data_IF_608761974184
#
_entry.id   IF_608761974184
#
_cell.length_a   1.000
_cell.length_b   1.000
_cell.length_c   1.000
_cell.angle_alpha   90.00
_cell.angle_beta   90.00
_cell.angle_gamma   90.00
#
_symmetry.space_group_name_H-M   'P 1'
#
loop_
_entity.id
_entity.type
_entity.pdbx_description
1 polymer ?
#
# COMPACT_ATOMS: atom_id res chain seq x y z
N UNK A 1 13.12 -28.42 2.11
CA UNK A 1 13.76 -27.33 2.63
C UNK A 1 12.96 -26.83 3.45
N UNK A 2 13.71 -26.32 4.29
CA UNK A 2 13.11 -25.19 5.79
C UNK A 2 13.70 -23.67 4.88
N UNK A 3 12.76 -22.72 4.94
CA UNK A 3 12.67 -21.73 4.33
C UNK A 3 12.11 -20.64 5.14
N UNK A 4 12.95 -19.61 5.41
CA UNK A 4 12.87 -18.73 6.10
C UNK A 4 12.66 -17.46 5.28
N UNK A 5 10.99 -16.79 5.52
CA UNK A 5 10.49 -15.92 4.28
C UNK A 5 10.73 -14.64 5.17
N UNK A 6 11.37 -13.16 5.01
CA UNK A 6 11.37 -11.94 5.24
C UNK A 6 10.20 -11.03 4.35
N UNK A 7 9.08 -10.38 5.10
CA UNK A 7 8.45 -9.21 4.28
C UNK A 7 7.24 -10.49 3.94
N UNK A 8 7.08 -11.88 4.45
CA UNK A 8 5.47 -12.73 3.73
C UNK A 8 4.49 -12.19 3.84
N UNK A 9 4.19 -10.89 4.55
CA UNK A 9 2.77 -10.04 3.79
C UNK A 9 3.13 -9.16 2.50
N UNK A 10 3.88 -8.94 2.49
CA UNK A 10 3.90 -8.15 0.79
C UNK A 10 3.75 -9.22 -0.09
N UNK A 11 3.93 -8.06 -1.56
CA UNK A 11 3.03 -8.60 -2.82
C UNK A 11 3.99 -10.21 -3.18
N UNK A 12 5.20 -9.73 -3.40
CA UNK A 12 6.12 -11.00 -3.66
C UNK A 12 6.42 -11.84 -2.20
N UNK A 13 6.86 -11.50 -1.49
CA UNK A 13 7.00 -12.62 0.09
C UNK A 13 5.53 -13.23 0.39
N UNK A 14 4.31 -13.24 -0.44
CA UNK A 14 3.33 -13.67 0.32
C UNK A 14 3.40 -14.95 -1.00
N UNK A 15 3.51 -14.28 -2.12
CA UNK A 15 3.29 -15.39 -3.28
C UNK A 15 4.49 -16.08 -3.45
N UNK A 16 5.72 -16.10 -2.84
CA UNK A 16 6.83 -16.59 -2.46
C UNK A 16 6.48 -17.74 -1.68
N UNK A 17 5.99 -17.37 -0.45
CA UNK A 17 5.05 -18.27 0.43
C UNK A 17 4.39 -19.43 0.40
N UNK A 18 3.52 -19.08 -0.81
CA UNK A 18 2.16 -19.74 -1.03
C UNK A 18 2.96 -20.76 -1.66
N UNK A 19 3.68 -20.18 -3.07
CA UNK A 19 4.55 -21.32 -4.04
C UNK A 19 5.35 -21.97 -3.39
N UNK A 20 6.00 -21.99 -2.49
CA UNK A 20 7.15 -22.35 -1.65
C UNK A 20 6.48 -23.89 -0.94
N UNK A 21 5.31 -23.41 -0.15
CA UNK A 21 4.28 -24.33 0.15
C UNK A 21 4.24 -25.43 -1.21
N UNK A 22 3.47 -25.21 -2.00
CA UNK A 22 2.69 -26.13 -3.18
C UNK A 22 4.07 -27.10 -3.74
N UNK A 23 5.33 -27.00 -3.42
CA UNK A 23 6.17 -27.26 -3.81
C UNK A 23 7.04 -28.45 -3.14
N UNK A 24 6.34 -28.35 -1.87
CA UNK A 24 6.24 -29.07 -0.52
C UNK A 24 7.51 -28.67 0.29
N UNK A 25 8.02 -27.07 0.11
CA UNK A 25 8.78 -26.52 1.61
C UNK A 25 8.38 -26.66 2.52
N UNK A 26 8.89 -26.75 4.11
CA UNK A 26 8.77 -26.15 5.22
C UNK A 26 8.91 -24.55 5.28
N UNK A 27 8.12 -23.77 5.25
CA UNK A 27 7.86 -22.05 5.08
C UNK A 27 7.84 -21.56 6.27
N UNK A 28 8.67 -20.46 7.18
CA UNK A 28 8.81 -19.41 8.64
C UNK A 28 8.33 -18.33 7.98
N UNK A 29 6.95 -17.80 7.96
CA UNK A 29 6.87 -16.09 7.26
C UNK A 29 7.26 -15.38 8.60
N UNK A 30 7.70 -14.45 8.17
CA UNK A 30 8.22 -13.16 9.14
C UNK A 30 7.64 -12.40 8.85
N UNK A 31 6.81 -11.79 9.88
CA UNK A 31 5.16 -11.15 10.11
C UNK A 31 5.42 -9.79 11.47
N UNK A 32 4.74 -8.94 10.87
CA UNK A 32 4.85 -7.60 12.01
C UNK A 32 4.26 -8.35 13.09
N UNK A 33 3.02 -8.71 12.98
CA UNK A 33 1.94 -9.29 14.23
C UNK A 33 0.71 -10.35 13.63
N UNK A 34 0.33 -10.91 14.76
CA UNK A 34 -0.06 -11.86 14.60
C UNK A 34 -1.65 -10.94 13.99
N UNK A 35 -1.61 -11.30 12.59
CA UNK A 35 -2.83 -11.07 12.03
C UNK A 35 -3.74 -12.16 12.06
N UNK A 36 -5.18 -12.15 11.70
CA UNK A 36 -6.62 -12.93 11.88
C UNK A 36 -6.52 -13.34 10.21
N UNK A 37 -5.53 -13.05 9.43
CA UNK A 37 -5.29 -12.65 8.20
C UNK A 37 -5.39 -14.69 7.84
N UNK A 38 -6.34 -15.50 7.61
CA UNK A 38 -6.65 -16.54 6.70
C UNK A 38 -5.36 -17.81 7.26
N UNK A 39 -6.14 -19.01 7.29
CA UNK A 39 -5.49 -20.50 7.40
C UNK A 39 -4.29 -20.25 6.30
N UNK A 40 -3.19 -19.86 7.26
CA UNK A 40 -1.65 -20.01 6.44
C UNK A 40 -1.04 -21.40 6.26
N UNK A 41 -1.10 -22.11 5.61
CA UNK A 41 -0.16 -23.09 5.73
C UNK A 41 1.11 -23.41 5.59
N UNK A 42 1.45 -22.47 6.39
CA UNK A 42 3.16 -22.07 6.81
C UNK A 42 3.12 -21.63 8.14
N UNK A 43 4.43 -21.64 8.73
CA UNK A 43 4.26 -21.17 10.09
C UNK A 43 4.89 -19.79 10.19
N UNK A 44 3.93 -18.78 11.24
CA UNK A 44 4.72 -17.58 11.00
C UNK A 44 5.31 -17.12 12.08
N UNK A 45 6.31 -16.43 12.17
CA UNK A 45 7.68 -15.66 13.08
C UNK A 45 7.03 -14.08 13.08
N UNK A 46 6.55 -13.77 14.74
CA UNK A 46 6.27 -12.26 14.38
C UNK A 46 7.67 -11.46 15.13
N UNK A 47 7.91 -10.85 14.58
CA UNK A 47 9.18 -10.00 14.27
C UNK A 47 8.75 -8.94 13.49
N UNK A 48 9.24 -7.30 14.06
CA UNK A 48 8.76 -6.48 13.27
C UNK A 48 10.81 -6.25 12.61
N UNK A 49 10.71 -6.46 11.50
CA UNK A 49 12.02 -5.89 10.79
C UNK A 49 12.53 -4.90 10.83
N UNK A 50 11.56 -3.83 11.15
CA UNK A 50 12.26 -2.53 11.10
C UNK A 50 13.00 -1.75 13.03
N UNK A 51 12.95 -2.90 14.06
CA UNK A 51 13.27 -3.06 14.66
C UNK A 51 14.55 -4.26 15.08
N UNK A 52 14.33 -5.15 14.48
CA UNK A 52 15.46 -6.05 14.56
C UNK A 52 16.91 -5.76 13.70
N UNK A 53 17.66 -4.79 14.31
CA UNK A 53 18.52 -4.19 13.81
C UNK A 53 19.97 -5.24 14.31
N UNK A 54 19.62 -5.77 14.83
CA UNK A 54 21.15 -6.41 15.72
C UNK A 54 21.05 -7.77 15.18
N UNK A 55 22.16 -9.10 14.70
CA UNK A 55 22.18 -10.27 14.75
C UNK A 55 21.40 -10.83 15.37
N UNK A 56 21.69 -10.51 16.92
CA UNK A 56 21.38 -11.45 18.00
C UNK A 56 19.08 -11.52 18.07
N UNK A 57 19.11 -10.52 17.33
CA UNK A 57 17.25 -10.46 17.19
C UNK A 57 17.09 -11.64 16.15
N UNK A 58 17.63 -11.98 15.34
CA UNK A 58 17.25 -12.66 14.09
C UNK A 58 17.89 -14.94 14.74
N UNK A 59 19.26 -14.47 15.11
CA UNK A 59 19.84 -15.76 15.59
C UNK A 59 18.96 -16.85 15.77
N UNK A 60 18.17 -16.70 17.00
CA UNK A 60 17.56 -17.80 17.42
C UNK A 60 15.84 -18.33 16.70
N UNK A 61 15.71 -17.75 15.74
CA UNK A 61 15.29 -17.73 14.65
C UNK A 61 15.69 -18.87 13.24
N UNK A 62 17.28 -19.00 13.25
CA UNK A 62 17.73 -19.43 11.97
C UNK A 62 18.13 -20.66 12.42
N UNK A 63 18.21 -21.43 13.30
CA UNK A 63 17.90 -22.79 13.50
C UNK A 63 17.85 -23.90 13.19
N UNK A 64 18.00 -24.66 11.79
CA UNK A 64 17.95 -25.48 10.76
C UNK A 64 17.00 -24.89 9.66
N UNK A 65 16.97 -23.28 9.66
CA UNK A 65 16.95 -23.24 8.58
C UNK A 65 17.96 -22.89 7.38
N UNK A 66 17.50 -23.66 5.83
CA UNK A 66 18.18 -24.23 4.98
C UNK A 66 18.55 -22.63 4.09
N UNK A 67 17.98 -21.92 4.15
CA UNK A 67 17.79 -20.72 3.36
C UNK A 67 16.86 -19.61 3.74
N UNK A 68 17.20 -18.43 3.56
CA UNK A 68 16.51 -17.24 3.54
C UNK A 68 15.96 -16.50 2.32
N UNK A 69 14.88 -15.70 2.38
CA UNK A 69 14.17 -15.40 1.41
C UNK A 69 13.73 -14.09 1.79
N UNK A 70 14.59 -13.08 1.65
CA UNK A 70 14.42 -11.68 2.04
C UNK A 70 13.84 -10.84 0.70
N UNK A 71 12.61 -10.80 0.82
CA UNK A 71 11.57 -9.80 0.23
C UNK A 71 11.12 -8.16 0.96
N UNK A 72 11.71 -7.87 2.25
CA UNK A 72 11.72 -6.93 2.57
C UNK A 72 12.07 -5.53 2.25
N UNK A 73 10.62 -4.66 2.01
CA UNK A 73 11.50 -3.47 1.52
C UNK A 73 9.89 -2.40 1.58
N UNK A 74 10.49 -1.28 1.68
CA UNK A 74 9.19 -0.14 2.22
C UNK A 74 10.05 0.99 1.20
N UNK A 75 8.68 1.48 0.11
CA UNK A 75 9.33 2.76 -1.19
C UNK A 75 9.91 3.85 -0.35
N UNK A 76 9.18 4.19 0.85
CA UNK A 76 9.32 5.53 1.23
C UNK A 76 8.87 5.46 2.74
N UNK A 77 9.34 6.30 3.89
CA UNK A 77 9.41 6.54 5.35
C UNK A 77 8.00 6.79 5.55
N UNK A 78 7.92 5.95 6.54
CA UNK A 78 5.86 6.47 7.54
C UNK A 78 6.48 6.33 8.70
N UNK A 79 5.64 7.11 9.26
CA UNK A 79 5.31 6.91 11.10
C UNK A 79 5.83 5.90 11.69
N UNK A 80 5.94 4.43 10.98
CA UNK A 80 6.52 2.98 11.93
C UNK A 80 7.64 2.64 11.33
N UNK A 81 8.54 3.16 9.74
CA UNK A 81 9.06 2.37 9.06
C UNK A 81 10.05 3.32 8.32
N UNK A 82 11.38 3.49 8.69
CA UNK A 82 12.22 4.16 7.99
C UNK A 82 12.75 2.64 6.45
N UNK A 83 13.46 3.47 5.88
CA UNK A 83 13.85 3.07 4.38
C UNK A 83 14.89 2.50 5.28
N UNK A 84 16.04 3.06 5.48
CA UNK A 84 17.52 2.94 5.84
C UNK A 84 17.56 1.92 7.18
N UNK A 85 16.57 1.93 7.49
CA UNK A 85 16.69 0.48 9.28
C UNK A 85 16.07 -0.65 8.02
N UNK A 86 15.03 -0.52 7.48
CA UNK A 86 14.64 -1.67 6.59
C UNK A 86 15.49 -2.31 6.07
N UNK A 87 16.46 -1.33 4.88
CA UNK A 87 16.99 -2.03 3.86
C UNK A 87 18.31 -2.07 3.87
N UNK A 88 18.86 -1.58 4.86
CA UNK A 88 20.34 -1.67 5.16
C UNK A 88 20.84 -2.03 6.43
N UNK A 89 19.87 -1.46 7.83
CA UNK A 89 20.20 -2.02 8.99
C UNK A 89 19.65 -3.83 9.28
N UNK A 90 18.60 -3.38 8.80
CA UNK A 90 17.71 -5.02 9.64
C UNK A 90 18.35 -5.77 8.38
N UNK A 91 18.36 -6.01 7.59
CA UNK A 91 19.07 -6.60 6.35
C UNK A 91 20.40 -6.66 6.59
N UNK A 92 21.50 -6.41 6.95
CA UNK A 92 22.91 -6.54 7.08
C UNK A 92 22.81 -7.32 8.41
N UNK A 93 22.30 -7.04 9.51
CA UNK A 93 21.92 -7.71 10.35
C UNK A 93 21.21 -9.37 10.50
N UNK A 94 20.34 -9.28 9.61
CA UNK A 94 19.93 -10.29 8.86
C UNK A 94 20.66 -11.07 8.41
N UNK A 95 21.77 -10.81 7.86
CA UNK A 95 22.65 -11.68 6.59
C UNK A 95 24.12 -12.02 7.66
N UNK A 96 24.58 -11.44 8.66
CA UNK A 96 25.16 -11.11 9.53
C UNK A 96 24.63 -13.12 10.35
N UNK A 97 23.88 -12.49 11.09
CA UNK A 97 22.93 -14.02 11.55
C UNK A 97 23.17 -14.97 10.60
N UNK A 98 22.83 -15.09 9.39
CA UNK A 98 22.95 -16.09 8.44
C UNK A 98 24.21 -16.68 8.40
N UNK A 99 25.04 -15.82 8.24
CA UNK A 99 26.65 -16.72 8.06
C UNK A 99 27.15 -16.95 9.73
N UNK A 100 26.71 -16.56 10.74
CA UNK A 100 26.75 -16.99 11.86
C UNK A 100 26.27 -18.21 12.33
N UNK A 101 25.02 -18.31 12.00
CA UNK A 101 24.10 -19.82 11.92
C UNK A 101 24.57 -20.18 10.63
N UNK A 102 25.21 -20.45 10.15
CA UNK A 102 25.22 -21.38 9.02
C UNK A 102 24.43 -21.70 8.20
N UNK A 103 23.90 -20.97 7.89
CA UNK A 103 22.64 -20.66 6.42
C UNK A 103 23.14 -19.98 5.43
N UNK A 104 23.91 -20.96 4.40
CA UNK A 104 24.83 -20.67 3.43
C UNK A 104 23.81 -19.89 2.09
N UNK A 105 22.57 -20.30 2.28
CA UNK A 105 21.75 -19.65 0.90
C UNK A 105 20.98 -18.51 0.74
N UNK A 106 20.93 -17.35 0.68
CA UNK A 106 20.11 -15.86 0.65
C UNK A 106 19.78 -15.47 -0.34
N UNK A 107 18.16 -15.52 -0.61
CA UNK A 107 17.98 -14.71 -1.69
C UNK A 107 17.82 -13.21 -1.20
N UNK A 108 17.74 -12.22 -1.63
CA UNK A 108 17.67 -11.15 -1.61
C UNK A 108 16.97 -10.34 -2.68
N UNK A 109 16.07 -9.11 -2.40
CA UNK A 109 14.99 -8.70 -2.76
C UNK A 109 15.45 -6.63 -3.10
N UNK A 110 16.04 -6.71 -4.05
CA UNK A 110 16.60 -5.22 -3.90
C UNK A 110 15.69 -4.52 -5.53
N UNK A 111 16.39 -3.50 -5.83
CA UNK A 111 15.41 -2.87 -6.68
C UNK A 111 16.17 -2.47 -7.68
N UNK A 112 15.33 -2.63 -9.17
CA UNK A 112 16.36 -1.88 -10.46
C UNK A 112 17.36 -0.40 -9.92
N UNK A 113 18.28 -0.79 -11.07
CA UNK A 113 19.07 0.75 -11.16
C UNK A 113 19.65 1.27 -9.88
N UNK A 114 19.43 0.61 -9.25
CA UNK A 114 20.03 0.70 -7.38
C UNK A 114 21.72 1.40 -7.74
N UNK A 115 22.33 0.64 -8.25
CA UNK A 115 24.12 0.73 -8.47
C UNK A 115 24.36 1.92 -9.53
N UNK A 116 23.35 2.61 -10.07
CA UNK A 116 23.61 3.63 -11.02
C UNK A 116 24.36 4.90 -10.42
N UNK A 117 24.91 5.61 -10.94
CA UNK A 117 26.12 6.91 -10.31
C UNK A 117 25.54 7.48 -9.75
N UNK A 118 24.48 7.81 -9.62
CA UNK A 118 23.49 8.70 -8.91
C UNK A 118 21.94 8.12 -7.73
N UNK A 119 22.65 7.70 -6.97
CA UNK A 119 21.31 6.75 -5.97
C UNK A 119 20.30 7.87 -6.11
N UNK A 120 18.80 7.69 -6.03
CA UNK A 120 18.02 8.75 -4.90
C UNK A 120 18.32 8.00 -3.45
N UNK A 121 17.81 8.78 -2.47
CA UNK A 121 18.30 8.19 -1.23
C UNK A 121 17.28 6.65 -1.13
N UNK A 122 16.16 6.52 -1.43
CA UNK A 122 15.51 5.21 -1.62
C UNK A 122 16.47 3.89 -2.52
N UNK A 123 17.30 4.44 -3.08
CA UNK A 123 18.50 3.46 -3.99
C UNK A 123 19.40 3.24 -3.46
N UNK A 124 20.11 4.61 -2.36
CA UNK A 124 20.96 4.58 -1.73
C UNK A 124 21.14 2.88 -1.02
N UNK A 125 19.81 3.53 -0.10
CA UNK A 125 19.25 2.40 1.25
C UNK A 125 19.52 1.10 1.16
N UNK A 126 18.74 0.54 -0.19
CA UNK A 126 18.78 -0.73 -1.06
C UNK A 126 20.03 -1.08 -1.82
N UNK A 127 20.95 -0.15 -2.13
CA UNK A 127 22.23 -0.71 -2.26
C UNK A 127 23.19 -0.46 -1.35
N UNK A 128 23.10 -0.11 0.15
CA UNK A 128 23.93 -0.49 0.56
C UNK A 128 23.53 -1.86 1.77
N UNK A 129 22.47 -2.07 1.12
CA UNK A 129 22.15 -3.48 1.74
C UNK A 129 22.71 -5.09 0.76
N UNK A 130 22.60 -4.25 -0.44
CA UNK A 130 23.28 -5.09 -1.52
C UNK A 130 24.31 -5.37 -1.16
N UNK A 131 25.43 -4.31 -0.80
CA UNK A 131 26.54 -4.23 -0.33
C UNK A 131 27.31 -5.16 0.79
N UNK A 132 26.04 -4.92 2.08
CA UNK A 132 26.51 -6.09 3.03
C UNK A 132 26.20 -7.14 2.98
N UNK A 133 24.73 -7.60 1.73
CA UNK A 133 25.22 -8.97 1.35
C UNK A 133 26.39 -9.72 0.46
N UNK A 134 26.96 -8.84 -0.09
CA UNK A 134 28.06 -9.05 -0.95
C UNK A 134 29.21 -9.25 -0.32
N UNK A 135 29.25 -8.48 0.46
CA UNK A 135 30.86 -8.62 1.78
C UNK A 135 31.05 -10.03 2.24
N UNK A 136 29.63 -10.72 2.52
CA UNK A 136 29.52 -12.14 3.17
C UNK A 136 30.02 -13.66 2.13
N UNK A 137 30.49 -13.83 3.18
CA UNK A 137 30.67 -15.79 2.54
C UNK A 137 29.85 -16.22 2.24
N UNK A 138 28.50 -16.03 1.62
CA UNK A 138 27.12 -17.24 1.79
C UNK A 138 26.63 -17.03 0.14
N UNK A 139 26.60 -18.48 -0.17
CA UNK A 139 25.31 -18.29 -1.55
C UNK A 139 24.40 -17.83 -1.65
N UNK A 140 24.74 -16.16 -1.74
CA UNK A 140 23.50 -15.04 -1.90
C UNK A 140 23.29 -15.03 -3.51
N UNK A 141 22.10 -14.51 -3.70
CA UNK A 141 21.25 -14.33 -4.83
C UNK A 141 20.37 -12.80 -4.57
N UNK A 142 21.21 -11.68 -5.59
CA UNK A 142 20.64 -10.29 -5.63
C UNK A 142 19.66 -10.03 -6.37
N UNK A 143 18.07 -9.99 -6.17
CA UNK A 143 17.00 -9.73 -7.27
C UNK A 143 16.80 -8.60 -7.37
N UNK A 144 17.03 -8.15 -8.60
CA UNK A 144 16.88 -6.70 -8.60
C UNK A 144 15.64 -6.13 -9.91
N UNK A 145 14.36 -6.22 -9.16
CA UNK A 145 12.87 -6.35 -10.26
C UNK A 145 12.84 -5.14 -10.68
N UNK A 146 12.37 -4.93 -11.46
CA UNK A 146 11.71 -3.52 -12.30
C UNK A 146 10.10 -3.56 -11.14
N UNK A 147 9.07 -3.27 -12.17
CA UNK A 147 7.82 -2.90 -11.25
C UNK A 147 6.90 -4.58 -11.91
N UNK A 148 7.30 -4.96 -10.57
CA UNK A 148 6.37 -6.12 -10.41
C UNK A 148 4.66 -6.01 -10.25
N UNK A 149 4.28 -6.63 -11.55
CA UNK A 149 2.82 -6.77 -11.72
C UNK A 149 2.08 -8.23 -11.48
N UNK A 150 0.94 -8.22 -10.91
CA UNK A 150 0.68 -9.39 -10.61
C UNK A 150 -0.82 -9.85 -10.75
N UNK A 151 -1.66 -10.60 -10.08
CA UNK A 151 -2.98 -10.76 -9.46
C UNK A 151 -3.50 -10.10 -8.39
N UNK A 152 -2.33 -9.98 -7.57
CA UNK A 152 -2.88 -9.71 -6.23
C UNK A 152 -2.70 -8.08 -6.43
N UNK A 153 -3.77 -7.62 -5.83
CA UNK A 153 -3.62 -5.99 -6.19
C UNK A 153 -3.01 -5.36 -4.86
N UNK A 154 -1.84 -5.05 -4.96
CA UNK A 154 -0.66 -3.91 -4.14
C UNK A 154 0.06 -3.43 -5.21
N UNK A 155 0.91 -2.09 -4.37
CA UNK A 155 1.86 -1.43 -4.81
C UNK A 155 1.54 -0.91 -6.60
N UNK A 156 2.08 -1.02 -7.11
CA UNK A 156 2.47 -0.48 -8.57
C UNK A 156 0.58 -1.26 -9.59
N UNK A 157 0.73 -2.22 -8.72
CA UNK A 157 -0.39 -3.00 -9.73
C UNK A 157 -1.77 -2.55 -9.33
N UNK A 158 -2.26 -2.20 -7.50
CA UNK A 158 -3.01 -1.24 -7.75
C UNK A 158 -3.35 -0.20 -8.48
N UNK A 159 -1.93 0.72 -8.30
CA UNK A 159 -2.06 2.18 -8.95
C UNK A 159 -2.60 2.17 -10.55
N UNK A 160 -2.04 0.91 -11.23
CA UNK A 160 -2.40 1.18 -12.75
C UNK A 160 -3.73 0.46 -13.35
N UNK A 161 -4.59 -0.03 -12.23
CA UNK A 161 -5.80 -0.56 -11.80
C UNK A 161 -6.55 0.52 -12.00
N UNK A 162 -6.30 1.75 -10.90
CA UNK A 162 -6.76 2.99 -10.22
C UNK A 162 -6.67 3.75 -11.71
N UNK A 163 -5.22 3.87 -12.43
CA UNK A 163 -5.03 5.06 -12.81
C UNK A 163 -6.02 4.89 -14.28
N UNK A 164 -6.52 3.26 -14.68
CA UNK A 164 -7.38 2.94 -15.72
C UNK A 164 -8.64 3.13 -15.66
N UNK A 165 -8.93 3.48 -14.44
CA UNK A 165 -10.75 3.78 -14.49
C UNK A 165 -10.82 4.98 -14.38
N UNK A 166 -9.97 6.09 -14.29
CA UNK A 166 -10.29 7.50 -14.87
C UNK A 166 -10.62 7.70 -16.11
N UNK A 167 -11.27 8.80 -17.23
CA UNK A 167 -11.63 8.88 -18.01
C UNK A 167 -10.82 9.73 -18.65
N UNK A 168 -9.93 10.59 -18.02
CA UNK A 168 -8.76 11.64 -18.16
C UNK A 168 -7.72 11.21 -17.69
N UNK A 169 -6.61 10.63 -18.31
CA UNK A 169 -5.24 10.28 -17.59
C UNK A 169 -4.60 10.95 -17.56
N UNK A 170 -3.73 11.90 -16.09
CA UNK A 170 -3.12 12.41 -15.87
C UNK A 170 -1.61 12.17 -15.78
N UNK A 171 -1.31 12.75 -17.53
CA UNK A 171 0.33 12.30 -17.72
C UNK A 171 1.26 12.98 -17.23
N UNK A 172 2.15 12.67 -16.52
CA UNK A 172 3.11 13.22 -16.09
C UNK A 172 4.38 13.14 -16.82
N UNK A 173 5.03 14.72 -17.66
CA UNK A 173 5.42 14.02 -18.63
C UNK A 173 7.19 13.66 -18.94
N UNK A 174 7.63 13.91 -17.23
CA UNK A 174 9.30 13.49 -16.94
C UNK A 174 9.22 12.15 -16.35
N UNK A 175 7.76 11.13 -16.47
CA UNK A 175 7.99 9.76 -16.19
C UNK A 175 8.67 8.73 -17.40
N UNK A 176 9.61 8.17 -16.62
CA UNK A 176 10.66 7.50 -17.33
C UNK A 176 9.85 5.97 -17.94
N UNK A 177 10.41 5.45 -18.74
CA UNK A 177 10.45 4.30 -18.86
C UNK A 177 10.03 3.06 -18.15
N UNK A 178 8.87 2.22 -17.97
CA UNK A 178 8.82 0.97 -17.37
C UNK A 178 9.02 -0.17 -17.90
N UNK A 179 9.80 -1.25 -17.46
CA UNK A 179 10.04 -2.98 -17.95
C UNK A 179 8.77 -3.53 -16.95
N UNK A 180 7.67 -3.51 -16.99
CA UNK A 180 6.91 -4.31 -16.12
C UNK A 180 7.46 -6.11 -16.49
N UNK A 181 7.91 -6.43 -15.08
CA UNK A 181 7.64 -7.97 -14.62
C UNK A 181 6.65 -8.68 -13.98
N UNK A 182 6.02 -9.59 -14.53
CA UNK A 182 5.16 -10.42 -13.67
C UNK A 182 5.73 -11.29 -12.52
N UNK A 183 4.57 -11.02 -11.12
CA UNK A 183 5.03 -11.39 -10.50
C UNK A 183 5.22 -13.03 -10.52
N UNK A 184 4.77 -14.25 -11.33
CA UNK A 184 5.10 -15.49 -11.53
C UNK A 184 6.07 -15.52 -11.77
N UNK A 185 6.38 -14.91 -12.92
CA UNK A 185 8.48 -15.11 -13.50
C UNK A 185 9.01 -14.44 -12.37
N UNK A 186 8.82 -13.65 -11.33
CA UNK A 186 9.94 -13.91 -10.45
C UNK A 186 9.53 -14.80 -9.35
N UNK A 187 8.69 -14.78 -8.90
CA UNK A 187 8.36 -16.47 -8.06
C UNK A 187 8.88 -17.29 -8.77
N UNK A 188 8.94 -17.75 -9.54
CA UNK A 188 9.99 -18.77 -10.33
C UNK A 188 11.36 -18.79 -10.13
N UNK A 189 11.60 -17.33 -10.54
CA UNK A 189 13.01 -17.12 -10.41
C UNK A 189 13.58 -17.52 -9.05
N UNK A 190 12.84 -17.42 -7.94
CA UNK A 190 12.97 -17.86 -6.56
C UNK A 190 13.53 -19.17 -6.35
N UNK A 191 12.61 -19.78 -7.22
CA UNK A 191 12.05 -21.49 -6.86
C UNK A 191 13.32 -21.77 -7.53
N UNK A 192 14.09 -21.54 -8.65
CA UNK A 192 15.03 -21.81 -9.61
C UNK A 192 16.50 -22.02 -8.47
N UNK A 193 16.52 -20.77 -7.94
CA UNK A 193 17.60 -20.06 -7.47
C UNK A 193 17.77 -21.21 -5.88
N UNK A 194 16.51 -21.94 -5.55
CA UNK A 194 16.40 -22.55 -4.55
C UNK A 194 16.66 -23.79 -4.14
N UNK A 195 16.73 -24.38 -5.94
CA UNK A 195 17.50 -25.53 -6.54
C UNK A 195 18.87 -25.85 -5.67
N UNK A 196 18.96 -26.77 -5.80
CA UNK A 196 20.52 -27.25 -5.30
C UNK A 196 21.72 -27.33 -6.23
N UNK A 197 22.97 -26.84 -6.86
CA UNK A 197 23.58 -26.35 -7.62
C UNK A 197 23.33 -25.38 -8.82
N UNK A 198 22.11 -24.48 -8.07
CA UNK A 198 22.11 -22.88 -8.60
C UNK A 198 23.64 -22.51 -8.48
N UNK A 199 24.32 -21.46 -9.63
CA UNK A 199 25.12 -20.63 -9.22
C UNK A 199 24.52 -19.46 -8.36
N UNK A 200 25.92 -19.42 -7.68
CA UNK A 200 25.17 -17.93 -6.27
C UNK A 200 26.21 -16.79 -6.79
N UNK A 201 26.49 -15.75 -5.69
CA UNK A 201 27.11 -14.60 -5.84
C UNK A 201 26.98 -13.71 -7.21
N UNK A 202 25.82 -13.72 -7.45
CA UNK A 202 25.15 -12.84 -8.52
C UNK A 202 24.31 -11.95 -8.07
N UNK A 203 24.17 -10.63 -8.67
CA UNK A 203 23.09 -9.62 -9.31
C UNK A 203 22.23 -10.13 -10.17
N UNK A 204 20.79 -9.62 -10.30
CA UNK A 204 20.20 -10.38 -11.46
C UNK A 204 18.84 -8.81 -12.10
N UNK A 205 19.22 -8.44 -12.76
CA UNK A 205 18.22 -7.48 -13.46
C UNK A 205 16.98 -8.33 -13.71
N UNK A 206 15.77 -8.79 -13.15
CA UNK A 206 14.16 -9.20 -13.77
C UNK A 206 13.42 -7.96 -14.35
N UNK A 207 13.72 -7.43 -15.56
CA UNK A 207 12.75 -6.96 -16.04
C UNK A 207 12.10 -7.68 -17.10
N UNK A 208 10.82 -7.05 -17.72
CA UNK A 208 10.05 -7.23 -18.72
C UNK A 208 10.41 -7.39 -20.20
N UNK A 209 9.75 -7.93 -21.22
CA UNK A 209 10.19 -7.64 -22.02
C UNK A 209 9.94 -6.63 -23.08
N UNK A 210 9.24 -5.80 -22.39
CA UNK A 210 8.66 -4.40 -23.28
C UNK A 210 8.78 -3.22 -22.69
N UNK A 211 9.69 -2.41 -23.48
CA UNK A 211 9.61 -0.85 -22.78
C UNK A 211 8.84 -0.05 -22.66
N UNK A 212 7.89 0.08 -21.52
CA UNK A 212 6.94 0.43 -21.83
C UNK A 212 6.29 2.14 -21.15
N UNK A 213 5.74 3.09 -22.19
CA UNK A 213 5.42 4.15 -20.66
C UNK A 213 4.39 4.29 -20.01
N UNK A 214 4.11 5.05 -18.82
CA UNK A 214 2.91 4.81 -17.70
C UNK A 214 1.63 4.70 -18.79
N UNK A 215 1.57 5.46 -19.83
CA UNK A 215 0.33 5.80 -20.69
C UNK A 215 0.07 4.54 -21.28
N UNK A 216 0.70 4.02 -22.02
CA UNK A 216 0.89 2.55 -22.62
C UNK A 216 0.42 1.35 -21.36
N UNK A 217 0.74 1.50 -20.26
CA UNK A 217 0.61 0.22 -19.52
C UNK A 217 -0.98 0.81 -18.97
N UNK A 218 -1.21 1.88 -18.62
CA UNK A 218 -2.59 2.00 -18.36
C UNK A 218 -3.62 1.59 -19.26
N UNK A 219 -2.94 2.19 -20.64
CA UNK A 219 -3.86 1.47 -22.00
C UNK A 219 -4.14 0.02 -22.07
N UNK A 220 -3.08 -0.56 -21.33
CA UNK A 220 -2.95 -2.11 -21.67
C UNK A 220 -4.13 -2.80 -20.96
N UNK A 221 -4.59 -2.29 -19.41
CA UNK A 221 -5.35 -2.11 -18.53
C UNK A 221 -6.52 -1.60 -18.78
N UNK A 222 -7.00 -0.87 -19.73
CA UNK A 222 -8.16 -0.57 -20.21
C UNK A 222 -8.88 -1.08 -21.34
N UNK A 223 -7.95 -2.00 -22.07
CA UNK A 223 -8.27 -2.75 -23.08
C UNK A 223 -8.67 -4.21 -21.97
N UNK A 224 -7.89 -4.67 -21.09
CA UNK A 224 -8.02 -6.03 -20.78
C UNK A 224 -9.72 -5.27 -19.65
N UNK A 225 -10.06 -4.30 -19.13
CA UNK A 225 -11.13 -3.91 -19.01
C UNK A 225 -12.13 -4.08 -19.67
N UNK A 226 -12.11 -3.52 -20.89
CA UNK A 226 -13.29 -3.22 -22.05
C UNK A 226 -13.61 -1.93 -21.96
N UNK A 227 -12.85 -1.34 -21.38
CA UNK A 227 -12.89 0.51 -21.60
C UNK A 227 -11.85 0.77 -22.79
N UNK A 228 -12.66 2.12 -23.15
CA UNK A 228 -12.02 2.71 -24.60
C UNK A 228 -10.70 3.39 -23.89
N UNK A 229 -9.98 3.89 -24.91
CA UNK A 229 -8.90 4.64 -24.03
C UNK A 229 -9.07 5.89 -23.82
N UNK A 230 -8.56 6.01 -22.00
CA UNK A 230 -8.41 7.14 -21.81
C UNK A 230 -8.31 8.52 -22.85
N UNK A 231 -8.74 9.64 -22.28
CA UNK A 231 -8.12 10.74 -22.75
C UNK A 231 -6.74 11.20 -22.11
N UNK A 232 -5.65 11.94 -22.52
CA UNK A 232 -4.58 12.49 -22.26
C UNK A 232 -4.29 13.70 -21.90
N UNK A 233 -4.15 14.18 -20.19
CA UNK A 233 -3.80 15.38 -19.94
C UNK A 233 -2.74 15.87 -19.13
N UNK A 234 -2.00 16.27 -19.78
CA UNK A 234 -0.19 16.34 -19.28
C UNK A 234 -0.44 17.34 -17.71
N UNK A 235 -0.38 17.13 -16.66
CA UNK A 235 -0.43 17.68 -15.59
C UNK A 235 0.46 18.78 -16.08
N UNK A 236 0.56 20.14 -15.19
CA UNK A 236 1.09 20.91 -14.81
C UNK A 236 2.03 21.03 -13.72
N UNK A 237 3.42 21.25 -13.57
CA UNK A 237 4.43 21.02 -13.38
C UNK A 237 4.14 21.10 -11.32
N UNK A 238 3.79 22.85 -11.39
CA UNK A 238 2.95 22.85 -10.25
C UNK A 238 1.81 21.61 -9.25
N UNK A 239 1.00 21.53 -10.16
CA UNK A 239 0.28 21.01 -10.09
C UNK A 239 0.39 19.49 -9.38
N UNK A 240 1.03 18.89 -10.42
CA UNK A 240 1.90 17.71 -10.26
C UNK A 240 2.75 17.76 -8.17
N UNK A 241 3.81 18.64 -8.01
CA UNK A 241 4.27 19.09 -7.24
C UNK A 241 3.99 19.05 -5.98
N UNK A 242 2.16 19.53 -5.89
CA UNK A 242 1.36 20.14 -4.81
C UNK A 242 0.50 18.50 -4.47
N UNK A 243 0.39 18.12 -5.47
CA UNK A 243 -0.13 16.32 -5.42
C UNK A 243 0.86 15.45 -4.51
N UNK A 244 1.97 15.19 -4.83
CA UNK A 244 3.18 14.54 -4.30
C UNK A 244 3.31 15.50 -2.68
N UNK A 245 3.02 16.63 -2.31
CA UNK A 245 3.32 17.69 -1.04
C UNK A 245 2.21 16.88 -0.40
N UNK A 246 0.87 16.77 -0.71
CA UNK A 246 -0.21 16.42 -0.47
C UNK A 246 -0.47 15.26 0.22
N UNK A 247 0.45 14.14 -0.75
CA UNK A 247 1.03 12.86 -0.01
C UNK A 247 1.54 13.03 1.14
N UNK A 248 2.70 13.83 1.25
CA UNK A 248 3.47 13.81 2.14
C UNK A 248 2.36 13.94 2.98
N UNK A 249 1.76 15.22 3.40
CA UNK A 249 0.79 15.44 4.51
C UNK A 249 -0.17 14.27 4.85
N UNK A 250 -0.34 13.47 4.21
CA UNK A 250 -1.29 12.24 4.75
C UNK A 250 -0.29 11.09 4.77
N UNK A 251 0.62 11.35 4.51
CA UNK A 251 1.47 10.03 5.34
C UNK A 251 2.21 10.70 6.70
N UNK A 252 1.99 11.96 6.66
CA UNK A 252 2.41 12.64 8.25
C UNK A 252 1.01 11.99 9.76
N UNK A 253 -0.26 11.90 8.68
CA UNK A 253 -1.65 11.61 9.68
C UNK A 253 -1.37 9.78 9.39
N UNK A 254 -0.82 9.17 8.73
CA UNK A 254 -0.75 7.53 9.03
C UNK A 254 -0.82 6.94 7.90
N UNK A 255 -1.43 7.76 6.55
CA UNK A 255 -1.78 7.44 5.23
C UNK A 255 -0.58 6.87 4.53
N UNK A 256 -0.83 5.80 3.09
CA UNK A 256 -0.10 5.82 2.52
C UNK A 256 -0.49 5.87 0.73
N UNK A 257 -0.49 7.04 0.53
CA UNK A 257 -0.81 7.28 -0.26
C UNK A 257 0.25 7.01 -1.66
N UNK A 258 0.21 6.35 -2.63
CA UNK A 258 1.02 6.25 -3.77
C UNK A 258 2.07 7.14 -4.08
N UNK A 259 1.09 8.79 -4.22
CA UNK A 259 1.88 9.94 -5.22
C UNK A 259 2.54 10.65 -3.82
N UNK A 260 3.86 10.38 -3.50
CA UNK A 260 4.35 11.17 -2.91
C UNK A 260 5.60 11.54 -3.19
N UNK A 261 6.86 12.42 -2.55
CA UNK A 261 8.07 13.01 -3.51
C UNK A 261 8.92 12.38 -3.54
N UNK A 262 9.26 11.08 -2.88
CA UNK A 262 10.30 10.42 -3.30
C UNK A 262 10.01 9.35 -4.19
N UNK A 263 8.57 8.94 -4.78
CA UNK A 263 8.26 8.03 -5.70
C UNK A 263 8.00 8.97 -6.74
N UNK A 264 7.75 10.15 -7.09
CA UNK A 264 8.02 11.34 -8.13
C UNK A 264 9.62 10.79 -8.48
N UNK A 265 10.28 10.93 -7.72
CA UNK A 265 11.90 10.70 -8.45
C UNK A 265 11.94 9.47 -8.89
N UNK A 266 11.65 8.48 -7.94
CA UNK A 266 11.68 6.88 -8.93
C UNK A 266 11.33 6.98 -10.22
N UNK A 267 10.15 7.68 -10.10
CA UNK A 267 9.50 7.40 -11.30
C UNK A 267 9.80 8.28 -12.24
N UNK A 268 10.56 9.30 -12.30
CA UNK A 268 11.45 10.27 -13.57
C UNK A 268 12.79 9.23 -14.05
N UNK A 269 13.33 8.57 -12.77
CA UNK A 269 13.90 7.93 -13.05
C UNK A 269 13.74 6.15 -13.86
N UNK A 270 12.54 6.25 -13.73
CA UNK A 270 12.16 5.04 -14.65
C UNK A 270 13.07 3.82 -13.81
N UNK A 271 12.53 2.21 -14.80
CA UNK A 271 12.91 1.15 -14.14
C UNK A 271 13.33 0.50 -15.61
N UNK A 272 14.18 0.63 -16.08
CA UNK A 272 14.61 -0.01 -17.38
C UNK A 272 15.94 -1.03 -17.05
N UNK A 273 15.96 -2.10 -17.45
CA UNK A 273 16.90 -2.92 -16.50
C UNK A 273 17.13 -3.96 -18.12
N UNK A 274 18.23 -4.88 -17.91
CA UNK A 274 18.39 -6.05 -19.42
C UNK A 274 18.43 -7.43 -18.33
N UNK A 275 17.47 -7.82 -18.80
CA UNK A 275 16.97 -9.39 -18.40
C UNK A 275 18.03 -10.27 -19.23
N UNK A 276 18.80 -10.23 -19.99
CA UNK A 276 19.72 -11.35 -21.06
C UNK A 276 20.19 -12.29 -19.80
N UNK A 277 21.18 -11.69 -18.61
CA UNK A 277 21.64 -12.56 -18.28
C UNK A 277 20.94 -13.61 -17.01
N UNK A 278 19.38 -12.65 -16.52
CA UNK A 278 18.61 -13.36 -16.23
C UNK A 278 17.71 -15.07 -16.72
N UNK A 279 17.73 -14.51 -18.22
CA UNK A 279 17.06 -15.12 -19.22
C UNK A 279 18.15 -16.26 -19.33
N UNK A 280 19.45 -15.98 -19.94
CA UNK A 280 20.32 -17.40 -20.26
C UNK A 280 20.72 -17.97 -19.14
N UNK A 281 20.48 -17.71 -17.84
CA UNK A 281 21.18 -18.04 -16.66
C UNK A 281 19.67 -18.98 -16.28
N UNK A 282 18.63 -18.73 -16.14
CA UNK A 282 17.07 -19.58 -15.71
C UNK A 282 16.58 -20.16 -16.58
N UNK A 283 16.61 -19.68 -17.87
CA UNK A 283 16.01 -20.19 -19.23
C UNK A 283 14.22 -19.53 -19.22
N UNK A 284 13.90 -18.72 -17.81
CA UNK A 284 12.63 -18.45 -17.88
C UNK A 284 12.61 -17.21 -19.06
N UNK A 285 11.29 -17.09 -20.27
CA UNK A 285 10.95 -16.17 -20.63
C UNK A 285 10.17 -14.96 -20.25
N UNK A 286 10.26 -13.68 -19.88
CA UNK A 286 9.74 -12.90 -19.09
C UNK A 286 8.56 -12.98 -19.64
N UNK A 287 7.33 -13.01 -19.30
CA UNK A 287 6.01 -12.52 -20.41
C UNK A 287 5.54 -11.05 -20.16
N UNK A 288 5.00 -10.74 -21.28
CA UNK A 288 4.43 -9.70 -21.32
C UNK A 288 3.56 -9.25 -20.64
N UNK A 289 3.17 -7.83 -20.61
CA UNK A 289 1.76 -7.68 -19.68
C UNK A 289 0.74 -8.00 -20.62
N UNK A 290 0.37 -7.89 -21.53
CA UNK A 290 -0.41 -8.21 -22.56
C UNK A 290 -0.66 -9.75 -22.39
N UNK A 291 -0.09 -10.19 -22.62
CA UNK A 291 -0.16 -11.96 -22.10
C UNK A 291 -0.31 -12.45 -21.14
N UNK A 292 0.14 -11.74 -19.79
CA UNK A 292 -0.27 -11.83 -18.96
C UNK A 292 -1.93 -11.73 -18.39
N UNK A 293 -2.59 -10.67 -18.82
CA UNK A 293 -3.64 -10.23 -18.74
C UNK A 293 -4.62 -10.68 -19.62
N UNK A 294 -4.18 -10.94 -21.05
CA UNK A 294 -5.25 -12.37 -21.76
C UNK A 294 -4.91 -13.47 -21.27
N UNK A 295 -4.19 -14.13 -20.34
CA UNK A 295 -4.43 -15.29 -19.76
C UNK A 295 -5.08 -14.84 -18.22
N UNK A 296 -5.61 -13.67 -17.54
CA UNK A 296 -6.42 -13.85 -16.54
C UNK A 296 -7.32 -13.01 -16.91
N UNK A 297 -8.41 -13.12 -17.52
CA UNK A 297 -9.71 -12.17 -17.90
C UNK A 297 -10.26 -11.46 -16.92
N UNK A 298 -10.27 -10.16 -17.16
CA UNK A 298 -11.21 -9.39 -15.65
C UNK A 298 -12.09 -9.65 -15.31
N UNK A 299 -12.69 -9.52 -13.77
CA UNK A 299 -13.71 -10.13 -13.03
C UNK A 299 -13.88 -8.57 -12.76
N UNK A 300 -15.56 -8.57 -12.58
CA UNK A 300 -16.34 -8.10 -11.55
C UNK A 300 -15.05 -6.85 -10.28
N UNK A 301 -14.32 -7.66 -9.36
CA UNK A 301 -13.44 -7.22 -8.72
C UNK A 301 -12.74 -6.33 -9.34
N UNK A 302 -11.67 -7.07 -10.03
CA UNK A 302 -11.20 -5.90 -10.82
C UNK A 302 -11.63 -4.53 -10.84
N UNK A 303 -12.58 -4.82 -11.55
CA UNK A 303 -13.73 -3.37 -11.85
C UNK A 303 -13.76 -2.87 -10.97
N UNK A 304 -14.18 -3.09 -10.41
CA UNK A 304 -14.50 -2.19 -8.79
C UNK A 304 -13.43 -2.00 -7.61
N UNK A 305 -12.56 -2.69 -7.92
CA UNK A 305 -11.27 -2.48 -7.55
C UNK A 305 -10.76 -1.28 -7.91
N UNK A 306 -10.95 -1.34 -9.10
CA UNK A 306 -10.13 -0.17 -10.00
C UNK A 306 -10.50 1.27 -10.11
N UNK A 307 -12.22 1.21 -9.67
CA UNK A 307 -13.32 2.51 -9.69
C UNK A 307 -12.80 2.89 -8.17
N UNK A 308 -13.23 1.82 -6.94
CA UNK A 308 -12.93 2.58 -5.90
C UNK A 308 -11.64 2.83 -5.27
N UNK A 309 -10.27 2.75 -6.22
CA UNK A 309 -8.98 3.57 -5.80
C UNK A 309 -8.55 4.63 -6.07
N UNK A 310 -9.20 5.80 -6.60
CA UNK A 310 -9.96 6.99 -6.22
C UNK A 310 -10.96 7.62 -5.23
N UNK A 311 -11.83 6.61 -5.53
CA UNK A 311 -12.71 6.66 -4.43
C UNK A 311 -12.50 6.87 -2.63
N UNK A 312 -11.89 6.00 -2.28
CA UNK A 312 -10.58 6.02 -1.30
C UNK A 312 -10.86 7.33 -0.52
N UNK A 313 -9.46 8.04 -1.20
CA UNK A 313 -8.42 9.02 -0.45
C UNK A 313 -9.41 10.06 -0.48
N UNK A 314 -10.60 9.95 -1.77
CA UNK A 314 -11.70 11.42 -1.72
C UNK A 314 -12.76 11.41 -0.24
N UNK A 315 -12.89 9.75 0.25
CA UNK A 315 -13.82 9.35 1.05
C UNK A 315 -13.16 10.22 2.71
N UNK A 316 -12.07 9.95 2.49
CA UNK A 316 -10.79 10.09 4.05
C UNK A 316 -10.97 11.88 3.65
N UNK A 317 -10.50 12.30 2.56
CA UNK A 317 -10.39 13.95 3.04
C UNK A 317 -11.86 14.45 3.04
N UNK A 318 -13.05 14.11 2.44
CA UNK A 318 -13.90 15.10 2.11
C UNK A 318 -15.02 14.43 3.91
N UNK A 319 -14.62 13.47 4.36
CA UNK A 319 -15.87 12.98 5.18
C UNK A 319 -14.87 13.15 6.84
N UNK A 320 -13.83 13.63 6.93
CA UNK A 320 -13.02 14.43 7.86
C UNK A 320 -13.81 15.24 7.84
N UNK A 321 -13.40 16.51 6.80
CA UNK A 321 -13.84 17.61 6.44
C UNK A 321 -15.36 18.35 6.73
N UNK A 322 -16.05 17.20 6.00
CA UNK A 322 -17.59 17.42 6.68
C UNK A 322 -17.63 17.38 8.00
N UNK A 323 -17.55 16.34 8.96
CA UNK A 323 -17.32 16.64 10.47
C UNK A 323 -16.70 17.35 11.16
N UNK A 324 -15.38 17.89 11.15
CA UNK A 324 -14.69 19.15 11.64
C UNK A 324 -15.70 20.50 11.43
N UNK A 325 -15.65 20.41 9.67
CA UNK A 325 -16.61 21.68 9.25
C UNK A 325 -17.90 21.80 10.19
N UNK A 326 -18.54 20.79 10.32
CA UNK A 326 -20.17 21.46 10.75
C UNK A 326 -19.94 21.47 12.26
N UNK A 327 -18.83 20.97 13.00
CA UNK A 327 -19.05 21.46 13.68
C UNK A 327 -18.26 22.59 14.34
N UNK A 328 -17.36 23.36 13.37
CA UNK A 328 -17.01 24.42 13.79
C UNK A 328 -18.08 25.64 12.76
N UNK A 329 -18.76 25.53 12.24
CA UNK A 329 -19.86 25.74 11.88
C UNK A 329 -21.17 25.88 12.57
N UNK A 330 -21.31 25.46 13.48
CA UNK A 330 -21.73 24.75 14.73
C UNK A 330 -21.66 25.64 15.86
N UNK A 331 -20.38 26.37 16.10
CA UNK A 331 -19.25 27.38 16.78
C UNK A 331 -19.79 28.77 16.73
N UNK A 332 -19.75 29.02 15.59
CA UNK A 332 -20.00 29.88 14.74
C UNK A 332 -21.08 30.83 13.86
N UNK A 333 -21.31 30.67 12.92
CA UNK A 333 -22.50 31.46 12.35
C UNK A 333 -23.39 30.45 12.21
N UNK A 334 -23.54 29.39 12.49
CA UNK A 334 -24.66 28.40 13.00
C UNK A 334 -25.06 28.01 14.19
N UNK A 335 -24.09 28.98 15.17
CA UNK A 335 -24.83 29.01 16.79
C UNK A 335 -26.03 29.48 17.18
N UNK A 336 -26.50 30.45 16.89
CA UNK A 336 -27.66 31.02 16.95
C UNK A 336 -28.76 29.85 16.42
N UNK A 337 -28.79 29.55 15.32
CA UNK A 337 -29.47 28.74 14.75
C UNK A 337 -29.94 27.39 15.46
N UNK A 338 -28.49 26.92 15.85
CA UNK A 338 -28.29 25.55 16.80
C UNK A 338 -29.37 25.90 18.19
N UNK A 339 -28.87 27.40 18.96
CA UNK A 339 -29.47 27.24 19.92
C UNK A 339 -31.14 27.65 19.83
N UNK A 340 -31.39 28.10 18.81
CA UNK A 340 -32.83 27.92 18.52
C UNK A 340 -33.97 27.12 18.25
N UNK A 341 -32.96 25.78 17.57
CA UNK A 341 -33.78 24.83 17.28
C UNK A 341 -33.65 23.90 19.09
N UNK A 342 -32.66 23.81 19.64
CA UNK A 342 -33.05 22.75 21.16
C UNK A 342 -34.02 23.83 21.91
N UNK A 343 -33.77 25.11 21.60
CA UNK A 343 -34.97 25.72 22.63
C UNK A 343 -36.42 25.16 22.22
N UNK A 344 -36.70 25.30 21.02
CA UNK A 344 -37.82 24.86 20.37
C UNK A 344 -38.56 23.36 21.15
N UNK A 345 -37.42 22.32 21.23
CA UNK A 345 -37.96 21.09 21.82
C UNK A 345 -38.11 21.19 23.54
N UNK A 346 -37.92 22.31 24.15
CA UNK A 346 -38.29 22.18 25.79
C UNK A 346 -37.01 22.46 26.38
N UNK A 347 -36.14 22.34 26.03
CA UNK A 347 -35.12 22.31 26.86
C UNK A 347 -33.87 23.48 26.89
N UNK A 348 -34.39 24.71 26.79
CA UNK A 348 -33.99 25.76 27.11
C UNK A 348 -32.78 26.22 27.66
N UNK A 349 -32.87 25.64 29.18
CA UNK A 349 -31.87 25.45 29.74
C UNK A 349 -29.90 24.97 29.37
N UNK A 350 -30.17 23.85 28.37
CA UNK A 350 -29.28 22.73 28.05
C UNK A 350 -28.91 23.27 26.81
N UNK A 351 -29.59 24.39 25.99
CA UNK A 351 -29.15 24.85 24.46
C UNK A 351 -27.76 25.09 24.48
N UNK A 352 -27.15 26.21 25.15
CA UNK A 352 -25.68 26.21 24.75
C UNK A 352 -24.92 25.02 25.00
N UNK A 353 -24.86 24.60 26.14
CA UNK A 353 -23.82 23.22 26.06
C UNK A 353 -24.61 21.89 25.37
N UNK A 354 -25.67 21.88 25.10
CA UNK A 354 -25.93 20.66 24.24
C UNK A 354 -25.37 21.27 22.32
N UNK A 355 -25.45 22.82 22.27
CA UNK A 355 -24.65 22.83 20.96
C UNK A 355 -23.16 22.57 20.62
N UNK A 356 -22.82 23.43 21.79
CA UNK A 356 -21.45 23.38 22.30
C UNK A 356 -20.82 21.69 21.96
N UNK A 357 -21.50 21.05 23.03
CA UNK A 357 -21.19 19.48 23.03
C UNK A 357 -21.08 18.92 21.44
N UNK A 358 -22.53 18.94 20.86
CA UNK A 358 -22.30 18.30 19.90
C UNK A 358 -21.42 19.22 18.20
N UNK A 359 -21.03 20.20 18.32
CA UNK A 359 -19.96 20.85 17.70
C UNK A 359 -18.70 20.40 18.31
N UNK A 360 -17.78 19.82 19.44
CA UNK A 360 -17.10 19.18 19.53
C UNK A 360 -17.21 17.69 19.27
N UNK A 361 -18.71 17.33 19.88
CA UNK A 361 -18.26 15.92 19.17
C UNK A 361 -18.16 15.17 17.80
N UNK A 362 -18.45 16.33 16.76
CA UNK A 362 -18.06 16.39 15.17
C UNK A 362 -17.28 16.95 15.02
N UNK A 363 -16.30 17.70 15.85
CA UNK A 363 -14.87 18.04 15.55
C UNK A 363 -14.07 16.75 15.67
N UNK A 364 -14.69 16.17 17.00
CA UNK A 364 -13.87 14.70 17.24
C UNK A 364 -13.70 13.36 16.49
N UNK A 365 -14.76 13.58 16.33
CA UNK A 365 -15.21 12.33 15.49
C UNK A 365 -14.19 12.73 13.92
N UNK A 366 -14.71 13.89 13.44
CA UNK A 366 -14.11 13.91 12.16
C UNK A 366 -12.41 13.89 12.29
N UNK A 367 -11.81 14.77 13.54
CA UNK A 367 -10.25 14.19 13.52
C UNK A 367 -9.89 12.95 13.81
N UNK A 368 -10.76 11.95 14.58
CA UNK A 368 -10.71 10.90 14.77
C UNK A 368 -10.29 9.86 13.34
N UNK A 369 -11.05 10.29 12.50
CA UNK A 369 -11.04 9.42 11.54
C UNK A 369 -10.43 10.51 10.14
N UNK A 370 -9.61 11.51 10.38
CA UNK A 370 -8.67 11.94 9.58
C UNK A 370 -7.07 11.14 9.54
N UNK A 371 -7.01 10.98 11.49
CA UNK A 371 -5.78 10.15 11.49
C UNK A 371 -5.64 8.76 11.32
N UNK A 372 -5.14 8.39 10.60
CA UNK A 372 -5.41 7.09 10.61
C UNK A 372 -4.86 5.34 11.46
N UNK A 373 -4.66 5.80 12.52
CA UNK A 373 -4.44 4.85 13.67
C UNK A 373 -5.75 5.09 14.60
N UNK A 374 -6.63 5.99 14.16
CA UNK A 374 -7.91 6.03 14.95
C UNK A 374 -8.97 5.94 13.74
N UNK A 375 -8.63 5.82 13.01
CA UNK A 375 -9.97 5.71 11.58
C UNK A 375 -11.33 5.09 11.87
N UNK A 376 -10.65 3.81 12.19
CA UNK A 376 -11.92 2.65 12.16
C UNK A 376 -12.85 2.79 13.58
N UNK A 377 -12.04 3.51 14.59
CA UNK A 377 -12.84 4.02 15.81
C UNK A 377 -13.75 5.31 15.53
N UNK A 378 -13.00 6.57 14.77
CA UNK A 378 -13.55 7.33 14.32
C UNK A 378 -14.61 7.41 13.43
N UNK A 379 -15.05 6.29 12.49
CA UNK A 379 -15.87 5.77 11.73
C UNK A 379 -17.05 5.08 12.69
N UNK A 380 -17.05 4.41 13.63
CA UNK A 380 -18.15 4.04 13.88
C UNK A 380 -18.76 4.65 14.96
N UNK A 381 -17.92 6.01 16.05
CA UNK A 381 -18.26 6.86 16.41
C UNK A 381 -18.75 8.00 15.93
N UNK A 382 -18.77 7.89 14.83
CA UNK A 382 -19.57 8.82 14.02
C UNK A 382 -20.84 8.04 13.19
N UNK A 383 -21.18 6.88 12.83
CA UNK A 383 -22.37 5.90 12.90
C UNK A 383 -22.44 6.13 14.17
N UNK A 384 -22.40 6.11 15.30
CA UNK A 384 -23.29 5.58 16.69
C UNK A 384 -24.15 7.66 16.84
N UNK A 385 -23.02 8.68 16.49
CA UNK A 385 -23.32 9.95 16.76
C UNK A 385 -24.53 10.44 15.57
N UNK A 386 -24.43 9.99 14.30
CA UNK A 386 -25.59 9.64 13.32
C UNK A 386 -26.74 8.91 13.84
N UNK A 387 -26.71 8.58 14.13
CA UNK A 387 -28.01 7.32 14.61
C UNK A 387 -28.49 8.15 16.05
N UNK A 388 -27.82 8.53 16.50
CA UNK A 388 -28.37 8.96 18.07
C UNK A 388 -29.03 10.19 17.84
N UNK A 389 -28.42 11.24 16.73
CA UNK A 389 -28.86 12.58 16.65
C UNK A 389 -30.00 12.05 15.39
N UNK A 390 -30.31 10.98 14.87
CA UNK A 390 -31.57 10.22 13.91
C UNK A 390 -32.67 10.09 14.64
N UNK A 391 -32.27 9.24 15.82
CA UNK A 391 -33.73 8.63 16.62
C UNK A 391 -33.98 9.61 17.72
N UNK A 392 -32.68 10.88 18.27
CA UNK A 392 -33.26 11.53 19.31
C UNK A 392 -34.14 12.84 18.19
N UNK A 393 -33.83 13.08 17.21
CA UNK A 393 -34.49 14.26 16.48
C UNK A 393 -36.08 13.96 15.69
N UNK A 394 -35.64 12.44 15.73
CA UNK A 394 -37.28 12.33 15.09
C UNK A 394 -38.67 12.20 16.45
N UNK A 395 -37.98 12.03 17.57
CA UNK A 395 -38.77 12.10 18.78
C UNK A 395 -39.00 14.14 18.86
N UNK A 396 -38.10 14.83 19.06
CA UNK A 396 -37.81 15.97 19.63
C UNK A 396 -38.78 17.19 18.26
N UNK A 397 -37.91 16.24 16.78
CA UNK A 397 -38.27 17.46 16.10
C UNK A 397 -38.92 16.31 14.50
N UNK A 398 -40.19 16.10 14.69
CA UNK A 398 -40.88 15.18 13.52
C UNK A 398 -40.68 15.94 12.44
N UNK A 399 -41.09 16.85 12.37
CA UNK A 399 -41.13 17.58 11.46
C UNK A 399 -39.88 17.77 9.94
N UNK A 400 -38.63 17.50 10.74
CA UNK A 400 -37.52 17.99 9.92
C UNK A 400 -37.21 16.57 8.92
N UNK A 401 -38.36 15.28 9.27
CA UNK A 401 -38.21 14.79 8.53
C UNK A 401 -39.03 15.14 6.62
N UNK A 402 -39.93 16.00 7.13
CA UNK A 402 -40.68 16.63 5.95
C UNK A 402 -39.91 18.15 5.37
N UNK A 403 -38.78 18.41 6.20
CA UNK A 403 -38.36 19.92 5.86
C UNK A 403 -37.63 19.37 4.48
N UNK A 404 -38.21 20.65 3.50
CA UNK A 404 -37.96 20.56 2.11
C UNK A 404 -36.19 20.74 2.21
N UNK A 405 -35.32 20.94 3.18
CA UNK A 405 -33.73 20.76 2.67
C UNK A 405 -33.25 19.47 3.37
N UNK A 406 -34.30 18.66 3.59
CA UNK A 406 -34.09 17.15 4.44
C UNK A 406 -32.94 16.73 5.15
N UNK A 407 -32.97 17.22 6.38
CA UNK A 407 -31.47 17.12 6.99
C UNK A 407 -31.54 15.99 7.51
N UNK A 408 -32.47 15.24 8.04
CA UNK A 408 -32.67 13.39 8.51
C UNK A 408 -32.43 12.74 7.23
N UNK A 409 -33.01 12.75 6.08
CA UNK A 409 -32.77 12.30 4.92
C UNK A 409 -31.44 12.18 4.40
N UNK A 410 -30.72 13.40 4.82
CA UNK A 410 -28.99 13.33 4.33
C UNK A 410 -27.93 12.68 5.51
N UNK A 411 -28.82 11.85 6.47
CA UNK A 411 -28.03 11.17 7.60
C UNK A 411 -27.60 9.76 6.77
N UNK A 412 -29.01 8.99 6.57
CA UNK A 412 -28.64 7.75 5.42
C UNK A 412 -27.69 7.57 4.39
N UNK A 413 -27.60 8.48 3.92
CA UNK A 413 -26.18 8.58 2.77
C UNK A 413 -24.81 8.33 3.70
N UNK A 414 -24.95 9.67 4.29
CA UNK A 414 -23.41 9.98 5.49
C UNK A 414 -23.27 8.03 6.24
N UNK A 415 -24.32 7.79 6.78
CA UNK A 415 -23.75 6.28 7.55
C UNK A 415 -23.37 5.52 6.21
N UNK A 416 -24.45 5.21 5.35
CA UNK A 416 -23.93 4.22 4.31
C UNK A 416 -22.19 4.78 3.48
N UNK A 417 -21.89 6.46 3.85
CA UNK A 417 -20.70 6.61 3.50
C UNK A 417 -19.41 6.12 4.50
N UNK A 418 -20.14 6.02 5.43
CA UNK A 418 -18.76 5.32 6.83
C UNK A 418 -18.71 4.00 6.97
N UNK A 419 -19.87 3.18 5.90
CA UNK A 419 -19.99 1.71 5.94
C UNK A 419 -18.95 1.36 4.99
N UNK A 420 -18.89 2.28 4.07
CA UNK A 420 -18.10 1.78 2.45
C UNK A 420 -16.84 1.95 3.38
N UNK A 421 -16.13 3.35 3.93
CA UNK A 421 -14.97 3.74 4.22
C UNK A 421 -14.38 2.47 5.77
N UNK A 422 -15.65 2.31 6.37
CA UNK A 422 -15.20 0.94 6.98
C UNK A 422 -14.99 -0.39 5.88
N UNK A 423 -15.15 -0.33 4.81
CA UNK A 423 -15.13 -1.51 4.08
C UNK A 423 -13.61 -1.86 3.51
N UNK A 424 -13.64 -0.54 2.89
CA UNK A 424 -12.50 -0.31 1.91
C UNK A 424 -10.94 0.79 3.13
N UNK A 425 -11.22 0.27 4.44
CA UNK A 425 -9.81 1.09 5.20
C UNK A 425 -8.99 0.43 5.38
N UNK A 426 -9.19 -0.98 4.94
CA UNK A 426 -7.83 -1.88 5.44
C UNK A 426 -7.02 -1.83 4.04
N UNK A 427 -5.88 -1.90 3.71
CA UNK A 427 -5.12 -1.70 2.60
C UNK A 427 -4.30 -3.28 2.21
N UNK A 428 -4.57 -4.27 3.59
CA UNK A 428 -3.91 -5.89 2.48
C UNK A 428 -5.21 -6.23 3.56
#
# INVERSE_FOLDING_TARGET
MRILVVGATGLIGASVCARLVSEGHEVTGVVRSPRADGARDYQTLVLDVATALRPEDWLPHLAGIDAVVNCAGVLQDSLREKTGQVHRDAAAALFLACARAGVAKVIHFSAMGVDRAQPSSFSATKYAGDQALMALDLDWIILRPSVVLGRPVFGASALFRGLASLPVLPSMPDTGRLQVVQLADVVSTVLFFLNPGSRSRMALELAGPERLSMDEIVGTFRRWFGWAPAARFVLPGWVARLLYRLGDLAAMLGWRPPMRTNAAREITRGALGDPSDWISLTGIQPQSLAQFLALNPATVQEKWFAGLYFAKPAIFVVLPFFWIMTGIVSLTTGYGNGIGLIQSTGAGMLSAPTVVAGALADIAVGALIAWRPTARKGLYVGIALSLFYLIIGTFLRPDLWNDPLGPFLKVLPIIVLHFVALAILEER
#
